data_IF_500865093764
#
_entry.id   IF_500865093764
#
_cell.length_a   1.000
_cell.length_b   1.000
_cell.length_c   1.000
_cell.angle_alpha   90.00
_cell.angle_beta   90.00
_cell.angle_gamma   90.00
#
_symmetry.space_group_name_H-M   'P 1'
#
loop_
_entity.id
_entity.type
_entity.pdbx_description
1 polymer ?
#
# COMPACT_ATOMS: atom_id res chain seq x y z
N UNK A 1 -28.46 -28.42 39.97
CA UNK A 1 -29.71 -27.66 39.57
C UNK A 1 -29.21 -26.69 38.01
N UNK A 2 -29.03 -27.33 37.10
CA UNK A 2 -30.31 -28.36 35.72
C UNK A 2 -29.50 -28.52 34.74
N UNK A 3 -29.04 -29.98 34.94
CA UNK A 3 -30.38 -31.01 33.89
C UNK A 3 -29.93 -31.08 32.29
N UNK A 4 -29.94 -32.76 32.49
CA UNK A 4 -28.86 -33.41 30.97
C UNK A 4 -29.41 -33.69 30.40
N UNK A 5 -29.86 -33.24 28.98
CA UNK A 5 -30.51 -33.99 28.16
C UNK A 5 -30.11 -34.65 27.07
N UNK A 6 -30.03 -35.96 27.84
CA UNK A 6 -29.51 -37.45 26.44
C UNK A 6 -30.57 -37.62 25.53
N UNK A 7 -29.79 -37.52 24.02
CA UNK A 7 -31.22 -37.77 23.06
C UNK A 7 -30.78 -39.26 22.44
N UNK A 8 -31.34 -40.22 23.33
CA UNK A 8 -31.37 -41.57 23.10
C UNK A 8 -31.84 -41.98 21.81
N UNK A 9 -30.94 -42.23 20.36
CA UNK A 9 -31.75 -42.90 19.27
C UNK A 9 -31.93 -44.24 18.92
N UNK A 10 -33.55 -44.54 18.75
CA UNK A 10 -33.85 -46.18 19.10
C UNK A 10 -33.16 -46.69 17.69
N UNK A 11 -32.79 -47.47 17.99
CA UNK A 11 -32.01 -48.59 17.15
C UNK A 11 -32.86 -49.82 16.74
N UNK A 12 -33.62 -49.69 15.48
CA UNK A 12 -34.43 -50.30 14.46
C UNK A 12 -33.81 -51.35 14.43
N UNK A 13 -34.13 -52.54 15.15
CA UNK A 13 -33.42 -53.66 14.46
C UNK A 13 -34.46 -54.23 13.54
N UNK A 14 -33.82 -54.54 12.24
CA UNK A 14 -34.33 -55.18 10.90
C UNK A 14 -34.00 -56.10 10.57
N UNK A 15 -34.86 -57.24 11.25
CA UNK A 15 -35.07 -58.93 10.81
C UNK A 15 -34.46 -58.96 9.31
N UNK A 16 -33.50 -59.04 8.82
CA UNK A 16 -33.66 -59.37 7.10
C UNK A 16 -33.55 -60.50 6.99
N UNK A 17 -34.56 -61.46 6.43
CA UNK A 17 -35.10 -62.80 5.71
C UNK A 17 -33.55 -63.20 5.27
N UNK A 18 -32.95 -64.17 5.56
CA UNK A 18 -32.00 -65.10 4.45
C UNK A 18 -32.71 -65.68 3.44
N UNK A 19 -32.68 -65.05 2.57
CA UNK A 19 -32.84 -65.35 0.96
C UNK A 19 -31.46 -65.87 0.57
N UNK A 20 -31.51 -67.26 0.27
CA UNK A 20 -30.59 -68.57 0.40
C UNK A 20 -29.76 -68.31 -1.28
N UNK A 21 -29.42 -66.97 -1.55
CA UNK A 21 -29.09 -66.95 -3.38
C UNK A 21 -27.94 -67.95 -3.39
N UNK A 22 -28.23 -68.85 -4.26
CA UNK A 22 -26.88 -69.30 -5.15
C UNK A 22 -25.84 -68.41 -5.07
N UNK A 23 -24.71 -68.85 -4.99
CA UNK A 23 -23.15 -68.38 -4.99
C UNK A 23 -23.01 -67.74 -6.85
N UNK A 24 -22.78 -66.53 -7.05
CA UNK A 24 -22.80 -66.11 -8.48
C UNK A 24 -21.23 -66.49 -8.49
N UNK A 25 -21.30 -66.58 -9.87
CA UNK A 25 -19.76 -66.95 -9.84
C UNK A 25 -19.11 -66.07 -9.65
N UNK A 26 -17.71 -66.61 -9.21
CA UNK A 26 -16.76 -65.62 -8.31
C UNK A 26 -16.03 -65.48 -9.78
N UNK A 27 -16.55 -64.26 -9.91
CA UNK A 27 -15.62 -63.38 -11.31
C UNK A 27 -14.15 -62.57 -10.31
N UNK A 28 -13.34 -63.12 -11.03
CA UNK A 28 -11.74 -62.80 -10.03
C UNK A 28 -11.62 -61.37 -9.99
N UNK A 29 -12.13 -61.13 -8.53
CA UNK A 29 -11.61 -59.73 -8.04
C UNK A 29 -10.40 -59.34 -7.97
N UNK A 30 -9.50 -60.27 -8.32
CA UNK A 30 -8.07 -59.99 -8.41
C UNK A 30 -7.96 -58.57 -9.37
N UNK A 31 -8.49 -58.94 -10.99
CA UNK A 31 -8.43 -57.79 -11.51
C UNK A 31 -8.74 -57.01 -11.73
N UNK A 32 -9.87 -56.44 -11.15
CA UNK A 32 -10.77 -55.35 -10.38
C UNK A 32 -9.97 -54.32 -9.78
N UNK A 33 -8.55 -55.06 -9.12
CA UNK A 33 -8.06 -54.59 -7.63
C UNK A 33 -6.76 -54.15 -8.73
N UNK A 34 -6.39 -54.92 -9.63
CA UNK A 34 -5.38 -54.83 -10.56
C UNK A 34 -5.69 -53.35 -11.15
N UNK A 35 -6.62 -53.50 -11.72
CA UNK A 35 -7.27 -52.12 -12.66
C UNK A 35 -7.53 -51.04 -11.82
N UNK A 36 -7.59 -50.47 -10.67
CA UNK A 36 -7.84 -49.86 -9.90
C UNK A 36 -6.24 -49.30 -9.06
N UNK A 37 -5.24 -50.32 -8.83
CA UNK A 37 -4.11 -49.66 -8.49
C UNK A 37 -3.60 -49.05 -9.97
N UNK A 38 -3.33 -49.83 -11.30
CA UNK A 38 -2.96 -49.08 -12.66
C UNK A 38 -3.57 -47.52 -12.74
N UNK A 39 -4.68 -47.43 -12.74
CA UNK A 39 -5.31 -46.39 -12.84
C UNK A 39 -4.83 -45.09 -11.64
N UNK A 40 -4.56 -45.52 -10.10
CA UNK A 40 -3.92 -44.41 -9.33
C UNK A 40 -2.43 -44.48 -9.67
N UNK A 41 -1.98 -45.08 -10.16
CA UNK A 41 -0.60 -45.23 -10.32
C UNK A 41 -0.25 -44.29 -11.51
N UNK A 42 -0.96 -44.06 -12.61
CA UNK A 42 -0.89 -43.64 -13.88
C UNK A 42 -0.96 -42.69 -13.76
N UNK A 43 -2.56 -42.07 -12.97
CA UNK A 43 -2.73 -40.46 -12.52
C UNK A 43 -1.26 -39.97 -11.59
N UNK A 44 -0.57 -40.96 -10.24
CA UNK A 44 0.18 -39.81 -9.58
C UNK A 44 1.44 -39.85 -10.60
N UNK A 45 1.54 -40.44 -11.65
CA UNK A 45 2.85 -40.34 -12.81
C UNK A 45 2.42 -39.07 -13.84
N UNK A 46 1.32 -39.05 -13.87
CA UNK A 46 0.71 -37.57 -14.64
C UNK A 46 1.18 -36.29 -13.75
N UNK A 47 0.66 -36.63 -12.58
CA UNK A 47 0.88 -35.89 -11.69
C UNK A 47 2.39 -35.25 -11.34
N UNK A 48 3.15 -36.46 -11.16
CA UNK A 48 4.68 -35.90 -10.89
C UNK A 48 4.99 -35.24 -12.64
N UNK A 49 4.81 -35.67 -13.68
CA UNK A 49 5.01 -35.41 -14.68
C UNK A 49 4.80 -33.88 -15.20
N UNK A 50 3.59 -33.47 -14.73
CA UNK A 50 2.90 -32.50 -14.15
C UNK A 50 3.45 -31.76 -13.56
N UNK A 51 3.94 -32.02 -11.93
CA UNK A 51 4.74 -31.03 -11.33
C UNK A 51 6.27 -30.90 -11.92
N UNK A 52 7.20 -31.58 -12.12
CA UNK A 52 7.92 -31.30 -13.10
C UNK A 52 7.86 -30.96 -13.76
N UNK A 53 7.08 -30.93 -15.02
CA UNK A 53 7.22 -29.63 -16.24
C UNK A 53 6.73 -28.58 -15.77
N UNK A 54 5.73 -28.53 -14.95
CA UNK A 54 5.60 -26.93 -14.35
C UNK A 54 6.37 -26.44 -13.09
N UNK A 55 7.65 -26.98 -12.52
CA UNK A 55 7.97 -26.52 -11.67
C UNK A 55 9.45 -27.01 -12.00
N UNK A 56 9.76 -27.78 -12.48
CA UNK A 56 11.38 -28.22 -12.75
C UNK A 56 11.73 -27.34 -13.66
N UNK A 57 11.12 -27.62 -15.26
CA UNK A 57 11.40 -27.46 -16.65
C UNK A 57 10.96 -25.40 -16.60
N UNK A 58 10.39 -24.78 -15.99
CA UNK A 58 10.15 -23.29 -15.43
C UNK A 58 11.90 -22.80 -14.86
N UNK A 59 12.18 -23.83 -13.76
CA UNK A 59 12.99 -23.19 -12.98
C UNK A 59 14.55 -23.64 -13.91
N UNK A 60 14.88 -24.68 -14.48
CA UNK A 60 15.73 -24.79 -15.42
C UNK A 60 15.80 -24.31 -16.46
N UNK A 61 14.91 -23.71 -16.82
CA UNK A 61 14.83 -22.32 -17.89
C UNK A 61 15.11 -21.45 -17.38
N UNK A 62 14.77 -20.98 -15.99
CA UNK A 62 14.50 -19.77 -15.34
C UNK A 62 16.17 -19.44 -14.85
N UNK A 63 16.82 -20.50 -14.30
CA UNK A 63 18.45 -20.21 -14.35
C UNK A 63 19.16 -20.01 -15.55
N UNK A 64 18.61 -20.00 -16.69
CA UNK A 64 18.72 -19.96 -18.38
C UNK A 64 18.47 -18.36 -18.74
N UNK A 65 17.43 -17.62 -17.86
CA UNK A 65 17.15 -16.49 -18.07
C UNK A 65 17.77 -15.16 -18.50
N UNK A 66 19.26 -15.62 -17.54
CA UNK A 66 20.03 -14.09 -17.45
C UNK A 66 20.30 -13.76 -19.13
N UNK A 67 20.30 -15.14 -19.96
CA UNK A 67 20.88 -14.97 -20.92
C UNK A 67 19.83 -15.52 -22.26
N UNK A 68 18.51 -14.89 -22.40
CA UNK A 68 17.76 -15.23 -23.43
C UNK A 68 16.48 -14.33 -23.78
N UNK A 69 16.91 -13.29 -24.37
CA UNK A 69 15.84 -12.18 -24.61
C UNK A 69 14.41 -11.95 -25.36
N UNK A 70 14.28 -13.37 -25.24
CA UNK A 70 12.63 -13.68 -26.11
C UNK A 70 11.57 -14.28 -24.96
N UNK A 71 12.11 -14.01 -23.83
CA UNK A 71 11.21 -13.87 -22.43
C UNK A 71 10.52 -12.93 -22.08
N UNK A 72 11.10 -11.47 -22.19
CA UNK A 72 10.18 -10.04 -22.14
C UNK A 72 8.83 -10.26 -22.85
N UNK A 73 8.64 -11.05 -23.70
CA UNK A 73 7.82 -11.18 -24.91
C UNK A 73 6.30 -12.12 -23.89
N UNK A 74 7.06 -12.95 -23.41
CA UNK A 74 5.91 -13.37 -22.17
C UNK A 74 5.26 -13.57 -20.74
N UNK A 75 6.51 -12.85 -20.20
CA UNK A 75 5.77 -11.87 -18.80
C UNK A 75 4.81 -10.74 -18.88
N UNK A 76 4.96 -10.31 -20.49
CA UNK A 76 3.86 -9.26 -20.85
C UNK A 76 2.72 -9.22 -20.86
N UNK A 77 2.58 -11.15 -21.07
CA UNK A 77 0.83 -11.96 -21.40
C UNK A 77 0.15 -12.39 -20.60
N UNK A 78 0.48 -12.63 -19.24
CA UNK A 78 -0.42 -13.16 -18.82
C UNK A 78 -0.65 -11.92 -17.43
N UNK A 79 -0.45 -10.82 -16.78
CA UNK A 79 -0.59 -9.61 -16.34
C UNK A 79 -2.14 -9.04 -17.40
N UNK A 80 -3.55 -8.73 -16.78
CA UNK A 80 -4.29 -7.91 -17.40
C UNK A 80 -3.41 -6.64 -18.12
N UNK A 81 -3.36 -6.61 -19.13
CA UNK A 81 -2.93 -5.36 -19.63
C UNK A 81 -3.32 -4.37 -19.00
N UNK A 82 -2.17 -3.23 -18.82
CA UNK A 82 -2.72 -2.09 -17.93
C UNK A 82 -3.96 -1.32 -18.40
N UNK A 83 -4.69 -0.90 -18.17
CA UNK A 83 -5.93 -0.13 -18.74
C UNK A 83 -5.53 0.67 -19.18
N UNK A 84 -6.36 0.59 -20.63
CA UNK A 84 -5.51 1.65 -22.11
C UNK A 84 -5.34 3.27 -21.16
N UNK A 85 -4.61 3.86 -21.06
CA UNK A 85 -4.10 5.07 -21.39
C UNK A 85 -5.88 6.35 -21.65
N UNK A 86 -6.14 5.91 -20.49
CA UNK A 86 -7.44 7.28 -20.95
C UNK A 86 -7.13 8.54 -20.83
N UNK A 87 -7.05 9.89 -21.73
CA UNK A 87 -6.75 10.80 -21.74
C UNK A 87 -7.57 11.42 -20.82
N UNK A 88 -7.25 11.89 -19.57
CA UNK A 88 -7.26 12.62 -18.27
C UNK A 88 -7.46 13.80 -18.61
N UNK A 89 -7.37 14.24 -19.26
CA UNK A 89 -7.24 15.98 -19.79
C UNK A 89 -8.38 16.57 -19.88
N UNK A 90 -9.44 16.00 -20.31
CA UNK A 90 -11.11 16.12 -20.14
C UNK A 90 -11.45 16.20 -18.93
N UNK A 91 -10.81 15.18 -17.67
CA UNK A 91 -11.33 15.17 -16.44
C UNK A 91 -11.17 16.36 -15.72
N UNK A 92 -12.53 16.76 -14.77
CA UNK A 92 -12.54 18.31 -14.29
C UNK A 92 -12.03 18.08 -12.57
N UNK A 93 -11.39 16.81 -11.93
CA UNK A 93 -11.10 16.57 -10.64
C UNK A 93 -10.13 15.50 -10.67
N UNK A 94 -9.35 15.53 -9.36
CA UNK A 94 -9.20 14.48 -8.77
C UNK A 94 -9.07 13.89 -7.49
N UNK A 95 -9.43 13.01 -6.99
CA UNK A 95 -9.64 12.33 -5.99
C UNK A 95 -8.18 11.81 -5.29
N UNK A 96 -7.87 12.12 -3.94
CA UNK A 96 -6.79 12.20 -2.89
C UNK A 96 -7.15 11.66 -1.70
N UNK A 97 -7.03 10.30 -1.70
CA UNK A 97 -7.09 9.66 -0.42
C UNK A 97 -5.87 9.80 0.58
N UNK A 98 -5.93 9.39 2.10
CA UNK A 98 -5.06 9.67 3.22
C UNK A 98 -5.13 8.63 3.85
N UNK A 99 -4.82 7.42 4.04
CA UNK A 99 -4.58 6.51 5.11
C UNK A 99 -3.80 7.02 6.21
N UNK A 100 -4.17 6.35 7.57
CA UNK A 100 -3.77 6.94 8.50
C UNK A 100 -3.86 5.53 9.29
N UNK A 101 -3.34 5.69 10.99
CA UNK A 101 -2.73 4.40 11.38
C UNK A 101 -4.68 3.95 11.87
N UNK A 102 -5.37 4.67 12.41
CA UNK A 102 -6.71 4.49 12.43
C UNK A 102 -7.78 4.58 11.54
N UNK A 103 -7.80 5.47 10.80
CA UNK A 103 -8.64 5.45 9.83
C UNK A 103 -8.30 5.86 8.30
N UNK A 104 -9.43 6.41 7.31
CA UNK A 104 -8.75 6.96 6.13
C UNK A 104 -9.19 8.17 5.80
N UNK A 105 -9.12 9.41 5.03
CA UNK A 105 -9.98 10.58 4.62
C UNK A 105 -9.37 10.60 3.18
N UNK A 106 -11.02 11.43 3.12
CA UNK A 106 -10.99 11.49 1.31
C UNK A 106 -11.34 13.19 1.06
N UNK A 107 -10.56 13.61 0.18
CA UNK A 107 -10.63 15.56 -0.65
C UNK A 107 -10.76 15.05 -1.98
N UNK A 108 -10.84 15.90 -2.36
CA UNK A 108 -11.89 16.31 -4.22
C UNK A 108 -10.90 17.71 -4.49
N UNK A 109 -9.95 17.51 -5.48
CA UNK A 109 -9.10 19.04 -6.25
C UNK A 109 -9.78 19.36 -7.42
N UNK A 110 -10.67 20.06 -7.77
CA UNK A 110 -11.50 20.64 -9.17
C UNK A 110 -10.51 21.49 -10.28
N UNK A 111 -10.60 21.54 -11.05
CA UNK A 111 -10.16 22.06 -12.16
C UNK A 111 -10.09 23.61 -11.91
N UNK A 112 -10.73 24.39 -10.65
CA UNK A 112 -10.95 25.39 -11.09
C UNK A 112 -9.98 26.05 -9.75
N UNK A 113 -9.42 25.49 -9.02
CA UNK A 113 -8.29 25.85 -8.13
C UNK A 113 -8.93 25.32 -6.59
N UNK A 114 -10.18 24.80 -6.57
CA UNK A 114 -10.79 24.35 -5.42
C UNK A 114 -10.57 23.11 -5.20
N UNK A 115 -10.59 22.91 -3.34
CA UNK A 115 -10.17 21.74 -3.34
C UNK A 115 -11.34 21.04 -1.69
N UNK A 116 -12.07 19.90 -2.10
CA UNK A 116 -12.81 19.96 -0.71
C UNK A 116 -12.57 18.74 0.11
N UNK A 117 -13.44 19.11 1.41
CA UNK A 117 -12.72 17.18 1.99
C UNK A 117 -14.07 16.58 2.27
N UNK A 118 -14.34 15.48 2.02
CA UNK A 118 -14.93 14.69 1.92
C UNK A 118 -15.38 13.87 3.63
N UNK A 119 -14.53 13.12 3.84
CA UNK A 119 -14.98 12.75 5.33
C UNK A 119 -13.49 11.69 5.51
N UNK A 120 -14.03 11.41 6.68
CA UNK A 120 -12.88 10.27 7.49
C UNK A 120 -13.94 9.08 7.83
N UNK A 121 -13.33 7.94 6.88
CA UNK A 121 -14.05 6.35 7.31
C UNK A 121 -12.87 5.83 8.68
N UNK A 122 -12.89 5.43 10.05
CA UNK A 122 -12.22 4.57 10.70
C UNK A 122 -12.38 3.03 10.21
N UNK A 123 -10.97 2.60 10.54
CA UNK A 123 -10.16 1.82 10.58
C UNK A 123 -11.02 0.58 11.28
N UNK A 124 -11.14 -0.72 10.59
CA UNK A 124 -11.51 -1.96 12.12
C UNK A 124 -10.36 -2.55 12.34
N UNK A 125 -10.71 -3.55 13.97
CA UNK A 125 -9.25 -4.14 14.29
C UNK A 125 -8.35 -4.56 13.15
N UNK A 126 -9.06 -4.87 11.83
CA UNK A 126 -8.40 -6.16 11.14
C UNK A 126 -7.63 -5.00 10.12
N UNK A 127 -8.06 -3.67 9.99
CA UNK A 127 -7.47 -2.70 9.64
C UNK A 127 -6.26 -2.15 10.59
N UNK A 128 -6.37 -1.87 11.89
CA UNK A 128 -5.67 -1.43 12.71
C UNK A 128 -4.14 -2.49 12.94
N UNK A 129 -5.01 -3.82 13.37
CA UNK A 129 -3.80 -4.85 13.40
C UNK A 129 -2.76 -4.78 11.44
N UNK A 130 -3.07 -4.40 11.16
CA UNK A 130 -2.18 -4.21 9.63
C UNK A 130 -1.85 -3.16 9.67
N UNK A 131 -2.20 -1.74 10.22
CA UNK A 131 -0.98 -0.75 10.07
C UNK A 131 -0.04 -0.80 11.03
N UNK A 132 -0.14 -1.95 12.24
CA UNK A 132 0.32 -1.71 13.23
C UNK A 132 1.70 -2.60 12.94
N UNK A 133 1.15 -4.26 12.44
CA UNK A 133 1.84 -4.74 11.18
C UNK A 133 3.13 -4.42 10.51
N UNK A 134 2.96 -3.50 9.70
CA UNK A 134 2.85 -3.04 8.67
C UNK A 134 4.09 -2.41 9.32
N UNK A 135 4.35 -1.52 10.25
CA UNK A 135 5.96 -0.70 10.78
C UNK A 135 6.77 -2.32 10.97
N UNK A 136 6.35 -3.17 11.29
CA UNK A 136 7.38 -3.93 11.39
C UNK A 136 8.55 -4.41 10.30
N UNK A 137 9.38 -4.16 10.02
CA UNK A 137 10.60 -4.71 9.20
C UNK A 137 10.43 -6.32 8.90
N UNK A 138 9.98 -7.27 9.62
CA UNK A 138 9.39 -8.81 9.57
C UNK A 138 8.47 -8.92 8.95
N UNK A 139 7.62 -8.09 8.31
CA UNK A 139 6.34 -7.97 7.95
C UNK A 139 6.81 -7.69 6.38
N UNK A 140 8.02 -7.32 6.28
CA UNK A 140 8.61 -6.94 4.99
C UNK A 140 8.15 -8.03 3.85
N UNK A 141 7.72 -8.19 2.83
CA UNK A 141 7.33 -8.96 1.77
C UNK A 141 8.60 -8.87 0.23
N UNK A 142 8.92 -10.16 -0.31
CA UNK A 142 9.67 -9.86 -0.96
C UNK A 142 8.70 -9.30 -2.43
N UNK A 143 8.99 -8.18 -2.95
CA UNK A 143 9.01 -6.97 -3.58
C UNK A 143 9.80 -7.03 -4.85
N UNK A 144 9.32 -6.85 -6.24
CA UNK A 144 10.21 -6.57 -7.19
C UNK A 144 11.21 -4.99 -7.16
N UNK A 145 12.25 -4.52 -7.38
CA UNK A 145 13.03 -5.74 -8.02
C UNK A 145 13.53 -6.59 -7.46
N UNK A 146 13.42 -8.09 -8.12
CA UNK A 146 13.58 -8.84 -7.54
C UNK A 146 15.08 -9.57 -7.01
N UNK A 147 16.35 -8.99 -6.21
CA UNK A 147 17.45 -9.26 -6.57
C UNK A 147 17.15 -11.24 -6.24
N UNK A 148 18.38 -11.77 -7.14
CA UNK A 148 18.47 -12.95 -7.35
C UNK A 148 17.49 -13.91 -7.07
N UNK A 149 17.12 -14.67 -6.27
CA UNK A 149 16.52 -15.42 -5.46
C UNK A 149 14.70 -15.29 -5.32
N UNK A 150 14.73 -13.53 -5.31
CA UNK A 150 13.72 -13.17 -4.47
C UNK A 150 12.22 -13.43 -5.50
N UNK A 151 12.36 -13.68 -6.53
CA UNK A 151 11.42 -13.76 -7.39
C UNK A 151 10.62 -15.13 -7.10
N UNK A 152 11.54 -16.21 -6.85
CA UNK A 152 11.10 -17.86 -6.55
C UNK A 152 10.84 -17.38 -5.37
N UNK A 153 11.23 -16.78 -4.42
CA UNK A 153 11.26 -16.76 -3.06
C UNK A 153 8.86 -16.27 -3.05
N UNK A 154 9.21 -15.06 -3.70
CA UNK A 154 7.63 -14.56 -3.88
C UNK A 154 6.92 -15.42 -4.65
N UNK A 155 7.35 -16.02 -4.97
CA UNK A 155 6.27 -16.86 -6.22
C UNK A 155 4.72 -17.44 -5.92
N UNK A 156 5.40 -17.78 -4.39
CA UNK A 156 3.70 -18.91 -4.17
C UNK A 156 2.98 -17.51 -3.81
N UNK A 157 3.54 -15.98 -2.95
CA UNK A 157 2.31 -15.48 -2.62
C UNK A 157 1.58 -14.74 -3.98
N UNK A 158 2.40 -14.22 -4.78
CA UNK A 158 2.14 -13.66 -6.13
C UNK A 158 0.88 -14.93 -6.74
N UNK A 159 1.58 -16.54 -6.89
CA UNK A 159 0.25 -17.25 -7.45
C UNK A 159 -1.08 -17.11 -6.39
N UNK A 160 -0.83 -17.11 -5.18
CA UNK A 160 -2.11 -17.13 -4.38
C UNK A 160 -2.87 -15.54 -4.64
N UNK A 161 -2.50 -14.39 -4.47
CA UNK A 161 -2.60 -13.17 -4.92
C UNK A 161 -3.48 -13.28 -6.35
N UNK A 162 -2.76 -13.73 -7.10
CA UNK A 162 -3.67 -14.07 -8.74
C UNK A 162 -4.91 -14.95 -8.37
N UNK A 163 -5.09 -15.88 -7.91
CA UNK A 163 -5.97 -16.60 -7.51
C UNK A 163 -7.05 -16.22 -6.86
N UNK A 164 -6.65 -15.28 -6.21
CA UNK A 164 -7.76 -14.93 -5.10
C UNK A 164 -8.31 -13.52 -6.10
N UNK A 165 -7.56 -12.83 -6.63
CA UNK A 165 -8.08 -11.63 -7.36
C UNK A 165 -9.13 -12.34 -8.80
N UNK A 166 -8.81 -13.22 -9.17
CA UNK A 166 -9.61 -13.98 -10.18
C UNK A 166 -10.79 -14.58 -9.87
N UNK A 167 -11.10 -15.08 -8.50
CA UNK A 167 -11.93 -15.28 -7.32
C UNK A 167 -12.67 -13.47 -6.87
N UNK A 168 -12.28 -12.76 -7.69
CA UNK A 168 -13.63 -11.36 -7.03
C UNK A 168 -12.68 -11.32 -5.59
N UNK A 169 -12.02 -11.75 -4.93
CA UNK A 169 -11.27 -11.50 -3.50
C UNK A 169 -10.02 -10.23 -3.98
N UNK A 170 -10.15 -9.91 -2.51
CA UNK A 170 -9.07 -9.12 -2.05
C UNK A 170 -7.47 -9.98 -2.14
N UNK A 171 -6.43 -9.35 -2.93
CA UNK A 171 -5.29 -10.20 -3.10
C UNK A 171 -4.45 -11.04 -1.90
N UNK A 172 -4.82 -10.03 -0.50
CA UNK A 172 -4.84 -10.89 1.07
C UNK A 172 -5.52 -10.69 2.27
N UNK A 173 -5.58 -10.94 3.01
CA UNK A 173 -6.54 -10.50 3.76
C UNK A 173 -6.13 -9.13 4.57
N UNK A 174 -5.47 -8.67 4.41
CA UNK A 174 -5.03 -7.51 4.91
C UNK A 174 -4.78 -6.53 3.53
N UNK A 175 -4.84 -6.71 2.13
CA UNK A 175 -5.58 -5.65 1.59
C UNK A 175 -7.00 -5.54 1.62
N UNK A 176 -7.66 -6.55 1.93
CA UNK A 176 -9.17 -6.60 2.00
C UNK A 176 -9.44 -5.36 3.13
N UNK A 177 -8.97 -5.40 4.25
CA UNK A 177 -8.60 -4.42 5.50
C UNK A 177 -8.79 -2.86 4.74
N UNK A 178 -7.44 -2.93 4.38
CA UNK A 178 -7.32 -1.85 3.80
C UNK A 178 -8.54 -0.90 2.68
N UNK A 179 -8.87 -2.08 1.93
CA UNK A 179 -9.46 -1.67 0.79
C UNK A 179 -11.35 -1.19 1.36
N UNK A 180 -11.56 -2.01 2.26
CA UNK A 180 -12.78 -1.76 3.26
C UNK A 180 -12.69 -0.09 3.59
N UNK A 181 -11.94 0.55 4.02
CA UNK A 181 -11.69 2.17 4.12
C UNK A 181 -11.98 2.77 3.02
N UNK A 182 -10.98 2.63 2.22
CA UNK A 182 -11.55 3.38 0.59
C UNK A 182 -12.69 3.26 -0.26
N UNK A 183 -13.18 1.89 0.11
CA UNK A 183 -14.62 1.49 0.25
C UNK A 183 -15.79 2.07 0.51
N UNK A 184 -15.24 2.32 1.95
CA UNK A 184 -16.32 3.17 2.97
C UNK A 184 -16.41 4.76 2.44
N UNK A 185 -15.12 5.57 2.02
CA UNK A 185 -14.85 6.61 1.61
C UNK A 185 -15.20 6.46 0.18
N UNK A 186 -15.81 5.56 -0.80
CA UNK A 186 -16.11 6.05 -2.00
C UNK A 186 -17.69 6.43 -2.14
N UNK A 187 -18.46 5.99 -1.52
CA UNK A 187 -19.69 6.59 -0.84
C UNK A 187 -19.94 7.67 -0.85
N UNK A 188 -19.61 8.56 -0.09
CA UNK A 188 -19.34 10.13 0.10
C UNK A 188 -18.72 10.97 -1.07
N UNK A 189 -17.48 10.32 -1.71
CA UNK A 189 -16.88 10.54 -2.38
C UNK A 189 -17.44 10.72 -4.33
N UNK A 190 -18.15 9.87 -4.53
CA UNK A 190 -19.42 9.53 -5.91
C UNK A 190 -20.13 10.21 -5.32
N UNK A 191 -21.17 10.62 -4.14
CA UNK A 191 -22.02 11.48 -3.59
C UNK A 191 -21.55 13.14 -4.42
N UNK A 192 -20.17 13.59 -3.47
CA UNK A 192 -20.29 14.63 -4.25
C UNK A 192 -19.60 14.96 -5.13
N UNK A 193 -19.11 14.25 -5.82
CA UNK A 193 -18.41 14.16 -7.31
C UNK A 193 -20.64 14.18 -8.42
N UNK A 194 -21.34 13.74 -8.05
CA UNK A 194 -22.81 14.18 -8.27
C UNK A 194 -22.80 14.01 -10.12
N UNK A 195 -23.23 15.00 -10.79
CA UNK A 195 -23.13 14.68 -12.21
C UNK A 195 -21.26 14.55 -13.14
N UNK A 196 -20.66 14.85 -12.01
CA UNK A 196 -19.40 14.16 -12.81
C UNK A 196 -19.19 12.66 -13.22
N UNK A 197 -19.61 11.72 -12.23
CA UNK A 197 -19.95 10.55 -12.23
C UNK A 197 -19.46 9.83 -11.22
N UNK A 198 -19.06 8.44 -11.97
CA UNK A 198 -18.51 7.82 -10.25
C UNK A 198 -16.47 8.08 -10.33
N UNK A 199 -16.21 7.81 -9.08
CA UNK A 199 -15.01 7.63 -9.00
C UNK A 199 -14.47 6.72 -9.62
N UNK A 200 -13.31 7.14 -11.26
CA UNK A 200 -12.50 6.20 -11.40
C UNK A 200 -10.93 6.50 -11.00
N UNK A 201 -10.15 7.82 -10.82
CA UNK A 201 -9.13 7.78 -10.75
C UNK A 201 -9.07 7.97 -9.30
N UNK A 202 -7.86 7.67 -8.70
CA UNK A 202 -7.48 8.68 -7.02
C UNK A 202 -6.20 8.15 -7.01
N UNK A 203 -5.36 9.16 -5.87
CA UNK A 203 -4.09 8.89 -5.41
C UNK A 203 -4.61 8.09 -4.01
N UNK A 204 -3.40 7.44 -3.54
CA UNK A 204 -3.25 7.37 -1.86
C UNK A 204 -2.11 7.90 -1.33
N UNK A 205 -2.25 8.38 -0.35
CA UNK A 205 -1.15 8.94 0.71
C UNK A 205 -1.01 7.92 1.48
N UNK A 206 -0.03 7.47 2.24
CA UNK A 206 0.27 6.57 3.55
C UNK A 206 1.21 7.38 4.28
N UNK A 207 1.06 6.86 5.56
CA UNK A 207 2.49 7.29 6.65
C UNK A 207 3.32 6.07 5.73
N UNK A 208 4.82 6.28 6.46
CA UNK A 208 5.72 5.93 6.29
C UNK A 208 5.49 4.51 7.38
N UNK A 209 5.17 3.23 6.15
CA UNK A 209 5.25 1.85 6.73
C UNK A 209 5.97 1.17 5.91
N UNK A 210 7.08 0.60 6.40
CA UNK A 210 8.60 -0.21 5.95
C UNK A 210 7.69 -1.24 4.99
N UNK A 211 6.66 -1.96 5.44
CA UNK A 211 6.47 -3.41 4.77
C UNK A 211 4.95 -2.61 4.10
N UNK A 212 4.55 -1.90 3.23
CA UNK A 212 3.60 -1.48 2.27
C UNK A 212 4.51 -0.42 1.10
N UNK A 213 3.97 -1.52 0.33
CA UNK A 213 4.03 -1.46 -1.09
C UNK A 213 3.01 -0.58 -2.06
N UNK A 214 3.55 -0.20 -2.99
CA UNK A 214 2.86 0.06 -4.48
C UNK A 214 2.24 -0.71 -5.02
N UNK A 215 2.59 -2.37 -4.91
CA UNK A 215 1.57 -3.41 -4.99
C UNK A 215 0.76 -3.33 -4.31
N UNK A 216 0.79 -3.04 -3.18
CA UNK A 216 -0.67 -3.36 -2.13
C UNK A 216 -1.06 -2.12 -2.37
N UNK A 217 -1.03 -0.83 -2.81
CA UNK A 217 -2.21 -0.06 -3.32
C UNK A 217 -2.61 -0.03 -4.54
N UNK A 218 -2.25 -0.55 -5.66
CA UNK A 218 -2.46 -1.11 -6.25
C UNK A 218 -3.83 -2.11 -6.25
N UNK A 219 -3.24 -3.01 -5.70
CA UNK A 219 -4.35 -3.94 -5.32
C UNK A 219 -5.70 -3.95 -4.63
N UNK A 220 -5.52 -2.50 -3.50
CA UNK A 220 -6.09 -1.97 -3.06
C UNK A 220 -7.19 -1.36 -3.65
N UNK A 221 -6.61 -0.68 -4.58
CA UNK A 221 -7.16 0.62 -5.49
C UNK A 221 -8.26 -0.64 -6.60
N UNK A 222 -7.55 -1.37 -7.27
CA UNK A 222 -8.02 -2.37 -8.11
C UNK A 222 -9.68 -2.94 -7.31
N UNK A 223 -9.34 -3.67 -6.06
CA UNK A 223 -10.77 -4.15 -5.27
C UNK A 223 -11.18 -2.98 -4.98
N UNK A 224 -11.04 -1.72 -4.42
CA UNK A 224 -11.62 -0.82 -4.20
C UNK A 224 -12.71 -0.10 -5.71
N UNK A 225 -12.47 -0.47 -6.71
CA UNK A 225 -12.56 -0.22 -8.14
C UNK A 225 -12.90 1.29 -8.68
N UNK A 226 -11.35 1.62 -8.09
CA UNK A 226 -10.92 2.72 -9.24
C UNK A 226 -9.09 2.51 -9.81
N UNK A 227 -9.05 3.30 -10.18
CA UNK A 227 -7.59 3.70 -10.72
C UNK A 227 -6.62 4.16 -9.79
N UNK A 228 -5.06 3.37 -9.48
CA UNK A 228 -4.34 4.42 -8.50
C UNK A 228 -3.49 5.05 -9.69
N UNK A 229 -3.48 6.51 -8.77
CA UNK A 229 -2.66 7.57 -9.81
C UNK A 229 -1.85 7.74 -9.19
N UNK A 230 -0.37 7.36 -9.39
CA UNK A 230 1.19 7.29 -9.15
C UNK A 230 1.88 8.72 -9.38
N UNK A 231 2.53 9.75 -8.49
CA UNK A 231 2.47 11.03 -9.31
C UNK A 231 4.29 10.69 -10.04
N UNK A 232 5.08 9.98 -9.31
CA UNK A 232 6.33 10.00 -9.80
C UNK A 232 6.49 8.61 -10.57
N UNK A 233 7.11 8.20 -11.64
CA UNK A 233 8.74 7.18 -11.56
C UNK A 233 9.42 7.32 -11.09
N UNK A 234 9.30 6.80 -10.21
CA UNK A 234 10.52 6.35 -8.82
C UNK A 234 11.27 5.60 -10.36
N UNK A 235 12.63 5.10 -9.98
CA UNK A 235 13.56 4.37 -10.57
C UNK A 235 13.90 3.32 -9.64
N UNK A 236 14.37 1.89 -9.98
CA UNK A 236 15.12 1.14 -9.52
C UNK A 236 14.29 0.66 -7.72
N UNK A 237 14.86 0.78 -6.58
CA UNK A 237 14.50 -0.52 -5.76
C UNK A 237 13.21 1.07 -5.57
N UNK A 238 13.26 2.26 -5.34
CA UNK A 238 12.25 3.03 -4.85
C UNK A 238 10.93 2.86 -5.43
N UNK A 239 10.57 2.24 -7.03
CA UNK A 239 9.35 2.03 -7.77
C UNK A 239 8.45 1.53 -7.28
N UNK A 240 8.68 0.44 -6.22
CA UNK A 240 8.36 -0.30 -5.25
C UNK A 240 7.50 0.09 -3.57
N UNK A 241 8.25 1.38 -3.46
CA UNK A 241 7.84 1.39 -2.34
C UNK A 241 6.47 2.70 -2.24
N UNK A 242 5.61 2.75 -1.02
CA UNK A 242 4.47 3.67 -1.09
C UNK A 242 4.79 4.63 -1.26
N UNK A 243 4.03 5.78 -1.88
CA UNK A 243 4.17 7.26 -1.97
C UNK A 243 3.55 7.71 -0.45
N UNK A 244 4.05 8.32 0.01
CA UNK A 244 4.07 8.56 1.84
C UNK A 244 3.54 10.15 1.95
N UNK A 245 2.95 10.34 2.92
CA UNK A 245 1.95 11.65 3.74
C UNK A 245 3.04 12.71 3.00
N UNK A 246 4.62 12.79 3.31
CA UNK A 246 5.55 14.32 3.17
C UNK A 246 5.21 14.06 1.06
N UNK A 247 5.26 13.15 0.29
CA UNK A 247 5.63 13.21 -1.03
C UNK A 247 4.68 14.12 -1.70
N UNK A 248 3.17 13.92 -1.51
CA UNK A 248 1.86 14.54 -1.24
C UNK A 248 1.74 16.08 -0.61
N UNK A 249 2.41 16.10 0.48
CA UNK A 249 2.12 17.50 1.43
C UNK A 249 3.40 18.38 0.83
N UNK A 250 3.97 18.12 -0.50
CA UNK A 250 4.60 19.49 -0.76
C UNK A 250 3.97 20.36 -1.76
N UNK A 251 3.45 19.33 -2.42
CA UNK A 251 2.56 20.21 -3.28
C UNK A 251 0.72 20.49 -3.13
N UNK A 252 0.55 20.02 -2.37
CA UNK A 252 -0.80 20.31 -1.41
C UNK A 252 -0.71 21.60 -0.61
N UNK A 253 0.76 21.75 0.38
CA UNK A 253 1.48 23.03 0.69
C UNK A 253 1.62 24.17 0.27
N UNK A 254 1.10 23.75 -1.51
CA UNK A 254 2.06 24.98 -2.04
C UNK A 254 3.13 25.32 -2.12
N UNK A 255 4.29 24.35 -1.52
CA UNK A 255 5.47 24.71 -1.83
C UNK A 255 6.72 24.14 -3.26
N UNK A 256 7.70 25.05 -3.14
CA UNK A 256 8.41 24.71 -4.97
C UNK A 256 7.53 25.31 -5.65
N UNK A 257 7.84 24.51 -6.85
CA UNK A 257 6.64 24.97 -8.37
C UNK A 257 5.29 24.40 -8.13
N UNK A 258 4.70 23.92 -6.51
CA UNK A 258 3.47 23.16 -6.64
C UNK A 258 2.47 24.90 -6.51
N UNK A 259 2.81 26.02 -6.50
CA UNK A 259 2.06 27.46 -6.14
C UNK A 259 0.82 27.27 -6.93
N UNK A 260 1.01 27.20 -8.34
CA UNK A 260 -0.31 27.48 -8.96
C UNK A 260 -0.71 26.73 -10.41
N UNK A 261 -1.52 25.80 -10.49
CA UNK A 261 -1.31 25.24 -11.65
C UNK A 261 -2.53 25.79 -12.81
N UNK A 262 -3.03 27.00 -12.35
CA UNK A 262 -4.58 27.70 -12.82
C UNK A 262 -3.79 28.57 -14.09
N UNK A 263 -2.13 28.82 -13.64
CA UNK A 263 -1.82 30.14 -14.89
C UNK A 263 -0.94 29.22 -15.41
N UNK A 264 -1.45 29.32 -16.80
CA UNK A 264 -0.87 28.48 -17.98
C UNK A 264 0.45 28.36 -18.36
N UNK A 265 1.20 29.51 -17.83
CA UNK A 265 2.52 29.19 -17.38
C UNK A 265 3.49 28.37 -16.82
N UNK A 266 2.81 27.18 -17.14
CA UNK A 266 3.64 25.91 -16.48
C UNK A 266 4.87 25.50 -17.05
N UNK A 267 5.24 26.24 -17.98
CA UNK A 267 6.79 26.01 -18.06
C UNK A 267 7.78 26.99 -17.57
N UNK A 268 7.00 28.20 -17.41
CA UNK A 268 8.23 28.92 -16.48
C UNK A 268 8.58 29.02 -14.66
N UNK A 269 7.07 28.11 -13.98
CA UNK A 269 7.13 27.57 -12.54
C UNK A 269 8.43 26.93 -12.76
N UNK A 270 8.67 25.89 -13.76
CA UNK A 270 9.64 24.73 -13.63
C UNK A 270 10.97 25.42 -13.17
N UNK A 271 11.98 26.15 -13.40
CA UNK A 271 12.69 26.73 -12.75
C UNK A 271 13.61 27.16 -11.99
N UNK A 272 12.42 27.48 -10.88
CA UNK A 272 13.41 27.68 -9.94
C UNK A 272 12.89 26.57 -8.91
N UNK A 273 14.22 25.34 -9.43
CA UNK A 273 14.87 24.39 -8.03
C UNK A 273 14.87 24.90 -7.09
N UNK A 274 13.61 24.22 -6.04
CA UNK A 274 13.50 24.75 -4.61
C UNK A 274 15.24 24.42 -4.04
N UNK A 275 15.86 25.43 -3.24
CA UNK A 275 17.51 25.04 -2.80
C UNK A 275 17.87 23.67 -2.63
N UNK A 276 18.12 22.64 -3.25
CA UNK A 276 18.15 21.24 -3.39
C UNK A 276 18.99 20.69 -2.07
N UNK A 277 18.55 21.18 -0.39
CA UNK A 277 18.63 21.59 0.93
C UNK A 277 17.51 21.23 1.43
N UNK A 278 16.39 21.82 0.93
CA UNK A 278 14.87 21.81 1.93
C UNK A 278 14.93 20.49 2.77
N UNK A 279 15.38 19.91 4.15
CA UNK A 279 15.19 18.56 4.36
C UNK A 279 13.59 18.87 5.29
N UNK A 280 12.37 17.87 5.01
CA UNK A 280 11.09 17.93 6.04
C UNK A 280 11.09 16.92 6.60
N UNK A 281 10.95 17.22 7.91
CA UNK A 281 10.42 16.32 9.35
C UNK A 281 8.86 15.90 8.62
N UNK A 282 8.14 14.81 8.59
CA UNK A 282 7.08 14.52 8.20
C UNK A 282 6.75 13.87 9.41
N UNK A 283 5.70 14.06 10.19
CA UNK A 283 5.51 13.77 11.65
C UNK A 283 3.91 13.42 11.58
N UNK A 284 3.69 12.08 11.45
CA UNK A 284 1.68 11.72 11.42
C UNK A 284 1.59 11.12 12.85
N UNK A 285 1.07 11.88 13.76
CA UNK A 285 0.40 11.49 15.06
C UNK A 285 -0.98 11.57 15.41
N UNK A 286 -0.99 9.78 15.48
CA UNK A 286 -2.52 9.86 15.85
C UNK A 286 -3.07 8.88 17.01
N UNK A 287 -4.14 8.14 17.30
CA UNK A 287 -4.42 7.67 18.47
C UNK A 287 -3.82 6.28 18.29
N UNK A 288 -3.57 5.57 17.08
CA UNK A 288 -3.19 4.00 17.18
C UNK A 288 -1.46 4.18 16.88
N UNK A 289 -1.06 5.34 16.62
CA UNK A 289 0.81 5.43 15.90
C UNK A 289 1.24 6.98 16.26
N UNK A 290 2.64 6.56 16.31
CA UNK A 290 3.39 7.79 15.48
C UNK A 290 4.18 7.68 14.74
N UNK A 291 3.89 7.75 13.47
CA UNK A 291 5.65 7.65 12.48
C UNK A 291 6.01 9.26 12.26
N UNK A 292 7.42 9.32 11.81
CA UNK A 292 8.12 9.95 11.77
C UNK A 292 9.37 9.97 10.66
N UNK A 293 9.33 10.90 9.49
CA UNK A 293 10.64 10.47 8.92
C UNK A 293 10.57 11.90 8.60
N UNK A 294 12.42 11.76 8.06
CA UNK A 294 12.76 13.11 7.10
C UNK A 294 13.08 12.55 5.84
N UNK A 295 12.76 13.32 4.75
CA UNK A 295 12.96 13.00 3.54
C UNK A 295 13.64 14.52 2.97
N UNK A 296 14.53 14.42 2.31
CA UNK A 296 15.16 15.59 1.12
C UNK A 296 14.46 16.08 0.36
N UNK A 297 14.07 17.31 -0.19
CA UNK A 297 13.31 17.62 -0.86
C UNK A 297 14.30 18.13 -1.91
N UNK A 298 14.67 17.47 -3.07
CA UNK A 298 15.40 17.65 -4.48
C UNK A 298 14.16 17.86 -5.23
N UNK A 299 14.54 18.58 -6.23
CA UNK A 299 13.57 19.02 -7.31
C UNK A 299 12.63 17.71 -7.94
N UNK A 300 11.03 18.60 -7.71
CA UNK A 300 9.77 18.09 -7.92
C UNK A 300 9.32 16.47 -6.55
N UNK A 301 10.10 16.13 -6.27
CA UNK A 301 9.65 15.36 -4.93
C UNK A 301 10.47 13.76 -5.51
N UNK A 302 10.99 13.67 -6.22
CA UNK A 302 11.73 12.67 -7.14
C UNK A 302 12.85 12.02 -6.32
N UNK A 303 13.59 12.80 -5.20
CA UNK A 303 14.58 11.57 -4.09
C UNK A 303 14.34 10.73 -3.46
N UNK A 304 13.27 10.05 -3.81
CA UNK A 304 13.07 9.29 -3.24
C UNK A 304 13.87 8.16 -2.66
N UNK A 305 14.79 8.32 -1.51
CA UNK A 305 15.96 7.10 -1.33
C UNK A 305 15.62 7.10 0.13
N UNK A 306 13.94 6.20 0.01
CA UNK A 306 13.67 4.81 1.10
C UNK A 306 13.90 5.96 2.67
N UNK A 307 13.41 6.78 3.15
CA UNK A 307 14.08 7.56 3.60
C UNK A 307 13.70 6.30 5.03
N UNK A 308 14.62 6.33 5.79
CA UNK A 308 14.84 5.49 7.21
C UNK A 308 13.69 6.47 8.19
N UNK A 309 12.81 5.75 8.50
CA UNK A 309 12.00 6.47 9.90
C UNK A 309 11.55 5.51 10.92
N UNK A 310 10.45 6.37 12.16
CA UNK A 310 10.12 5.87 12.87
C UNK A 310 8.57 5.11 12.58
N UNK A 311 7.99 4.23 13.17
CA UNK A 311 6.58 3.76 12.38
C UNK A 311 6.62 3.22 14.15
N UNK A 312 5.65 3.25 15.14
CA UNK A 312 5.79 3.04 16.49
C UNK A 312 3.93 2.86 17.00
N UNK A 313 3.50 1.84 17.22
CA UNK A 313 2.14 1.88 17.83
C UNK A 313 1.91 1.60 18.92
N UNK A 314 3.10 2.03 19.64
CA UNK A 314 2.96 2.19 21.17
C UNK A 314 3.12 3.48 21.34
N UNK A 315 3.57 4.84 20.42
CA UNK A 315 3.94 5.80 20.42
C UNK A 315 2.59 6.57 20.02
N UNK A 316 1.20 6.30 19.69
CA UNK A 316 0.34 6.93 19.88
C UNK A 316 -0.43 7.31 21.00
N UNK A 317 -0.92 8.08 20.77
CA UNK A 317 -1.89 8.93 22.01
C UNK A 317 -2.53 7.87 22.86
N UNK A 318 -3.30 7.11 22.28
CA UNK A 318 -4.16 6.10 22.96
C UNK A 318 -3.41 4.95 23.78
N UNK A 319 -1.75 5.18 23.55
CA UNK A 319 -0.65 4.22 23.94
C UNK A 319 -0.71 5.09 25.70
N UNK A 320 -0.99 6.10 25.31
CA UNK A 320 -0.64 7.52 26.78
C UNK A 320 -0.90 6.53 28.67
N UNK A 321 -2.19 6.03 28.43
CA UNK A 321 -2.80 5.49 29.60
C UNK A 321 -1.92 3.65 29.82
N UNK A 322 -1.04 3.37 28.72
CA UNK A 322 -0.19 2.00 29.19
C UNK A 322 1.05 2.36 29.95
N UNK A 323 1.43 3.50 30.06
CA UNK A 323 2.65 3.61 30.25
C UNK A 323 2.53 3.83 31.79
N UNK A 324 3.97 4.13 32.64
CA UNK A 324 3.33 4.04 34.21
C UNK A 324 3.26 5.66 34.82
N UNK A 325 3.38 6.75 33.48
CA UNK A 325 3.19 8.22 34.05
C UNK A 325 2.96 8.69 32.72
N UNK A 326 2.62 9.51 32.46
CA UNK A 326 2.24 10.79 31.12
C UNK A 326 4.06 11.20 31.48
N UNK A 327 5.20 11.82 31.82
CA UNK A 327 6.46 11.74 31.77
C UNK A 327 7.01 10.95 30.77
N UNK A 328 6.92 9.03 31.34
CA UNK A 328 7.48 8.36 30.75
C UNK A 328 7.14 8.42 29.48
N UNK A 329 5.68 8.49 29.29
CA UNK A 329 5.60 8.25 27.30
C UNK A 329 5.75 9.52 26.71
N UNK A 330 5.96 10.94 27.20
CA UNK A 330 6.16 11.73 26.81
C UNK A 330 8.04 11.86 26.03
N UNK A 331 8.22 11.50 26.78
CA UNK A 331 10.16 11.22 27.02
C UNK A 331 10.18 10.28 26.11
N UNK A 332 9.61 9.24 25.80
CA UNK A 332 9.96 8.03 24.69
C UNK A 332 9.10 8.62 23.76
N UNK A 333 7.95 9.20 23.50
CA UNK A 333 8.00 9.95 22.15
C UNK A 333 8.64 11.05 21.65
N UNK A 334 9.58 11.70 22.46
CA UNK A 334 10.46 12.90 22.53
C UNK A 334 11.71 12.01 21.65
N UNK A 335 11.80 10.95 22.38
CA UNK A 335 13.31 10.00 21.73
C UNK A 335 13.11 9.66 20.42
N UNK A 336 11.94 9.11 20.00
CA UNK A 336 11.23 8.52 18.86
C UNK A 336 11.30 10.11 18.10
N UNK A 337 11.09 11.09 17.88
CA UNK A 337 11.10 12.03 16.94
C UNK A 337 12.73 12.46 16.86
N UNK A 338 13.48 12.46 17.64
CA UNK A 338 14.93 12.44 17.94
C UNK A 338 15.59 11.44 16.61
N UNK A 339 15.17 10.32 16.82
CA UNK A 339 15.34 9.36 16.16
C UNK A 339 15.18 9.24 14.85
N UNK A 340 14.27 9.69 14.35
CA UNK A 340 13.60 9.87 13.40
C UNK A 340 14.04 11.04 12.58
N UNK A 341 14.89 12.34 13.22
CA UNK A 341 15.85 13.12 12.56
C UNK A 341 16.97 12.97 12.17
N UNK A 342 17.40 11.49 12.97
CA UNK A 342 18.54 10.62 12.11
C UNK A 342 18.53 10.30 11.56
N UNK A 343 17.32 9.60 11.06
CA UNK A 343 17.29 8.80 9.74
C UNK A 343 17.93 9.00 8.42
N UNK A 344 18.09 9.85 8.10
CA UNK A 344 18.69 10.91 7.17
C UNK A 344 20.14 11.57 7.09
N UNK A 345 21.11 10.34 7.75
CA UNK A 345 22.64 10.28 7.91
C UNK A 345 23.68 11.61 8.34
N UNK A 346 23.33 12.78 7.02
CA UNK A 346 23.65 13.56 7.06
C UNK A 346 23.09 14.98 6.87
N UNK A 347 21.91 14.97 7.17
CA UNK A 347 20.99 16.39 7.54
C UNK A 347 20.40 16.30 8.11
N UNK A 348 20.23 15.33 9.14
CA UNK A 348 18.94 15.63 10.58
C UNK A 348 18.94 16.62 11.31
N UNK A 349 20.01 17.61 11.31
CA UNK A 349 20.17 18.76 12.40
C UNK A 349 20.03 20.05 11.55
N UNK A 350 19.61 19.86 10.09
CA UNK A 350 19.37 21.29 9.31
C UNK A 350 17.87 21.26 8.82
N UNK A 351 16.80 21.13 9.50
CA UNK A 351 15.29 21.15 8.68
C UNK A 351 15.04 22.39 8.23
N UNK A 352 14.28 22.18 7.19
CA UNK A 352 13.99 23.51 6.73
C UNK A 352 12.44 23.71 7.43
N UNK A 353 11.99 22.77 7.36
CA UNK A 353 10.17 22.25 7.96
C UNK A 353 10.10 21.06 8.52
N UNK A 354 8.97 21.41 9.34
CA UNK A 354 8.31 20.22 9.99
C UNK A 354 7.15 20.24 9.59
N UNK A 355 6.17 18.99 8.97
CA UNK A 355 5.19 18.92 8.62
C UNK A 355 4.43 18.15 9.34
N UNK A 356 3.15 18.51 10.11
CA UNK A 356 2.72 17.82 11.10
C UNK A 356 1.00 17.11 10.69
N UNK A 357 0.61 15.71 10.53
CA UNK A 357 -0.16 15.02 10.27
C UNK A 357 -1.19 14.45 11.66
N UNK A 358 -2.72 14.31 10.95
CA UNK A 358 -3.13 13.55 11.83
C UNK A 358 -4.18 13.70 12.64
N UNK A 359 -5.37 13.21 13.29
CA UNK A 359 -6.16 14.12 14.40
C UNK A 359 -5.64 14.89 15.75
N UNK A 360 -4.48 13.67 16.35
CA UNK A 360 -4.08 14.45 17.61
C UNK A 360 -2.66 14.94 17.23
N UNK A 361 -2.27 15.81 15.76
CA UNK A 361 -1.26 16.45 15.91
C UNK A 361 -1.48 18.14 16.60
N UNK A 362 -2.79 17.85 16.94
CA UNK A 362 -2.90 19.45 17.84
C UNK A 362 -3.06 19.23 19.22
N UNK A 363 -3.03 18.09 20.08
CA UNK A 363 -2.55 17.54 21.12
C UNK A 363 -1.51 18.55 21.80
N UNK A 364 -1.33 19.88 23.14
CA UNK A 364 -0.53 20.56 22.97
C UNK A 364 0.75 19.79 23.91
N UNK A 365 0.61 19.08 24.64
CA UNK A 365 1.94 18.43 25.17
C UNK A 365 3.13 17.77 24.14
N UNK A 366 1.90 17.15 22.99
CA UNK A 366 2.69 16.51 21.91
C UNK A 366 3.36 17.83 20.99
N UNK A 367 2.48 18.55 20.98
CA UNK A 367 3.15 20.34 19.74
C UNK A 367 4.82 20.64 21.03
N UNK A 368 4.32 20.76 22.31
CA UNK A 368 5.41 20.90 23.06
C UNK A 368 6.54 19.85 22.99
N UNK A 369 6.42 18.45 23.00
CA UNK A 369 7.34 18.01 22.72
C UNK A 369 7.90 17.55 21.68
N UNK A 370 7.39 17.81 20.60
CA UNK A 370 7.96 17.97 18.96
C UNK A 370 8.89 18.85 18.96
N UNK A 371 8.16 20.44 19.60
CA UNK A 371 9.17 21.87 19.26
C UNK A 371 10.24 21.42 20.36
N UNK A 372 10.55 21.09 21.31
CA UNK A 372 11.67 20.87 22.34
C UNK A 372 12.50 20.06 21.65
N UNK A 373 12.04 18.97 21.53
CA UNK A 373 13.43 17.77 21.20
C UNK A 373 13.37 18.43 19.98
N UNK A 374 12.40 18.65 18.59
CA UNK A 374 13.46 19.20 17.12
C UNK A 374 14.06 20.21 17.23
N UNK A 375 13.71 21.34 17.90
CA UNK A 375 15.07 22.26 18.33
C UNK A 375 15.78 22.07 19.33
N UNK A 376 16.21 21.27 20.17
CA UNK A 376 17.45 20.61 20.48
C UNK A 376 18.36 20.12 19.62
N UNK A 377 17.86 19.29 18.31
CA UNK A 377 18.81 18.73 17.64
C UNK A 377 19.10 19.49 16.63
N UNK A 378 18.01 20.41 16.26
CA UNK A 378 18.39 21.79 14.87
C UNK A 378 20.34 22.36 15.28
N UNK A 379 21.08 22.45 14.09
CA UNK A 379 22.33 23.50 14.47
C UNK A 379 21.75 24.52 14.54
N UNK A 380 20.68 25.50 14.16
CA UNK A 380 20.18 26.22 14.42
C UNK A 380 20.00 27.17 16.00
N UNK A 381 19.46 25.88 16.39
CA UNK A 381 19.00 26.14 17.66
C UNK A 381 17.85 26.90 18.25
N UNK A 382 17.06 26.54 16.28
CA UNK A 382 15.63 27.27 16.37
C UNK A 382 14.95 26.10 15.77
N UNK A 383 13.38 26.50 16.07
CA UNK A 383 12.10 25.38 15.36
C UNK A 383 12.55 25.75 14.21
N UNK A 384 12.24 24.61 13.01
CA UNK A 384 11.85 25.11 11.84
C UNK A 384 10.40 25.86 11.54
N UNK A 385 9.87 26.26 10.73
CA UNK A 385 8.48 26.59 10.71
C UNK A 385 7.55 25.26 10.01
N UNK A 386 6.20 24.70 11.30
CA UNK A 386 6.08 23.94 11.41
C UNK A 386 4.66 24.37 9.95
N UNK A 387 4.26 22.99 9.87
CA UNK A 387 3.07 23.40 9.09
C UNK A 387 1.80 22.46 9.30
N UNK A 388 1.11 22.99 9.68
CA UNK A 388 -0.24 21.85 10.55
C UNK A 388 -1.87 22.82 9.64
N UNK A 389 -1.70 23.17 8.74
CA UNK A 389 -3.26 23.53 8.26
C UNK A 389 -4.19 22.22 7.79
N UNK A 390 -5.00 21.97 8.41
CA UNK A 390 -5.84 20.82 8.79
C UNK A 390 -5.55 19.51 8.66
N UNK A 391 -4.82 19.37 10.08
CA UNK A 391 -3.55 17.87 10.26
C UNK A 391 -4.13 16.88 10.00
N UNK A 392 -5.72 16.59 10.11
CA UNK A 392 -6.70 15.30 9.95
C UNK A 392 -6.70 14.99 8.08
N UNK A 393 -7.25 16.23 7.51
CA UNK A 393 -7.30 16.20 5.86
C UNK A 393 -6.11 16.65 4.97
N UNK A 394 -5.07 17.02 5.47
CA UNK A 394 -3.65 17.79 4.79
C UNK A 394 -3.50 16.87 3.72
N UNK A 395 -2.93 15.61 4.34
CA UNK A 395 -2.34 14.49 3.03
C UNK A 395 -3.69 13.76 2.04
N UNK A 396 -4.94 13.89 2.56
CA UNK A 396 -5.95 13.83 1.34
C UNK A 396 -5.76 14.85 0.55
N UNK A 397 -5.97 16.22 0.87
CA UNK A 397 -5.83 17.34 -0.19
C UNK A 397 -4.71 17.50 -0.68
N UNK A 398 -3.46 17.39 -0.42
CA UNK A 398 -2.05 17.02 -0.43
C UNK A 398 -2.27 15.64 -1.56
N UNK A 399 -2.58 14.89 -1.84
CA UNK A 399 -2.86 13.89 -2.27
C UNK A 399 -3.95 14.61 -4.35
N UNK A 400 -5.14 14.97 -3.74
CA UNK A 400 -5.72 15.11 -4.88
C UNK A 400 -5.36 16.25 -5.79
N UNK A 401 -4.84 16.90 -5.00
CA UNK A 401 -3.75 18.15 -5.89
C UNK A 401 -2.68 17.48 -6.48
N UNK A 402 -1.81 16.51 -5.85
CA UNK A 402 -0.40 16.11 -6.66
C UNK A 402 -1.79 15.52 -7.92
N UNK A 403 -2.36 14.56 -7.61
CA UNK A 403 -2.97 13.54 -8.55
C UNK A 403 -3.04 14.51 -9.83
N UNK A 404 -4.26 15.51 -9.83
CA UNK A 404 -4.95 16.29 -10.39
C UNK A 404 -3.44 16.81 -11.66
N UNK A 405 -2.34 17.49 -10.66
CA UNK A 405 -1.06 18.10 -11.72
C UNK A 405 -1.10 16.75 -12.52
N UNK A 406 -0.48 15.62 -12.15
CA UNK A 406 -0.56 14.54 -12.85
C UNK A 406 -1.62 14.37 -14.10
N UNK A 407 -2.80 14.09 -14.01
CA UNK A 407 -3.65 14.50 -14.80
C UNK A 407 -3.75 15.39 -16.11
N UNK A 408 -3.09 16.54 -15.21
CA UNK A 408 -3.25 17.87 -16.62
C UNK A 408 -2.47 17.56 -17.36
N UNK A 409 -0.82 16.71 -16.60
CA UNK A 409 0.42 16.64 -18.01
C UNK A 409 0.18 15.99 -19.21
N UNK A 410 0.06 17.15 -20.17
CA UNK A 410 -0.66 16.51 -21.26
C UNK A 410 0.38 15.28 -22.11
N UNK A 411 -0.18 14.24 -22.43
CA UNK A 411 0.76 13.50 -23.30
C UNK A 411 2.16 13.83 -24.17
N UNK A 412 2.36 14.65 -24.79
CA UNK A 412 3.78 15.53 -25.46
C UNK A 412 5.02 15.96 -25.23
N UNK A 413 4.76 15.90 -23.81
CA UNK A 413 6.16 16.19 -22.68
C UNK A 413 7.09 15.22 -22.77
N UNK A 414 8.23 15.03 -23.16
CA UNK A 414 8.98 13.67 -23.01
C UNK A 414 9.68 14.03 -21.68
N UNK A 415 9.50 14.49 -20.71
CA UNK A 415 10.18 14.89 -19.71
C UNK A 415 9.53 14.37 -18.31
N UNK A 416 8.19 14.23 -18.57
CA UNK A 416 7.14 13.93 -17.28
C UNK A 416 6.22 12.33 -17.76
N UNK A 417 7.02 11.38 -18.48
CA UNK A 417 5.90 10.18 -18.76
C UNK A 417 5.96 9.17 -17.08
N UNK A 418 5.17 9.82 -16.95
CA UNK A 418 4.88 8.81 -15.40
C UNK A 418 4.00 8.59 -14.54
N UNK A 419 2.70 9.63 -14.37
CA UNK A 419 2.06 9.94 -13.61
C UNK A 419 0.41 8.50 -13.54
N UNK A 420 1.04 7.57 -14.70
CA UNK A 420 0.02 6.24 -13.99
C UNK A 420 1.17 5.13 -14.00
N UNK A 421 1.51 4.28 -12.84
CA UNK A 421 2.39 3.53 -12.46
C UNK A 421 2.49 2.44 -14.02
N UNK A 422 4.22 2.24 -14.63
CA UNK A 422 4.32 1.18 -15.50
C UNK A 422 4.42 0.10 -14.29
N UNK A 423 3.18 -0.47 -14.11
CA UNK A 423 3.12 -1.68 -13.13
C UNK A 423 3.68 -3.02 -14.10
N UNK A 424 3.98 -2.99 -15.15
CA UNK A 424 5.20 -4.52 -16.06
C UNK A 424 6.78 -4.35 -15.01
N UNK A 425 6.94 -5.66 -14.75
CA UNK A 425 8.16 -5.92 -13.94
C UNK A 425 9.15 -5.58 -14.59
N UNK A 426 9.97 -4.77 -14.61
CA UNK A 426 11.02 -3.86 -15.43
C UNK A 426 11.97 -4.70 -14.64
N UNK A 427 12.81 -5.95 -15.44
CA UNK A 427 14.12 -6.46 -15.08
C UNK A 427 15.36 -5.01 -15.35
N UNK A 428 15.77 -5.10 -13.81
CA UNK A 428 16.82 -3.66 -13.97
C UNK A 428 18.10 -4.14 -14.93
N UNK A 429 18.63 -3.47 -15.95
CA UNK A 429 19.09 -3.46 -16.77
C UNK A 429 20.21 -3.02 -16.08
N UNK A 430 21.35 -3.66 -15.45
CA UNK A 430 22.52 -2.99 -14.91
C UNK A 430 22.79 -2.20 -15.85
#
# INVERSE_FOLDING_TARGET
>A
MAEQNRNYGTIVVETREQQHTQPAPRTSSTGRRICICLLIVCFLIILVFAYILYVLVPNIFTCFYDLNPLCERWAIVIGPRSPVHHNTTGDSYAVGFSLAAGYGTAAISFRNGTSITIGRYDGDDAYRKFMAKATSSDAVHPTPPYYCNGAYADSTRQWARLWRKKLGKPASEEIGALARVLIGLKGPVNKALGDLGPLKYATIATPYLPALFNEDLDDIAEYAGFQLITPFKLSGDSEHKAITDINFSFCGMRLGNCQSFTNQTVNQELDVSPESDDEILSVSYSIDMLTAHVSPLGGFANYFYAASGIADPWLGRGALEMYSSPHEYWTAVGYALVNATDSYSWRAARLSRVVVHSESATDPDFQRVLRENVTKYQISKSMPPVSMDSPLYAAALDAAELGKRCMLQDDGSSYYTGCVPDLHPKMQGW
#
